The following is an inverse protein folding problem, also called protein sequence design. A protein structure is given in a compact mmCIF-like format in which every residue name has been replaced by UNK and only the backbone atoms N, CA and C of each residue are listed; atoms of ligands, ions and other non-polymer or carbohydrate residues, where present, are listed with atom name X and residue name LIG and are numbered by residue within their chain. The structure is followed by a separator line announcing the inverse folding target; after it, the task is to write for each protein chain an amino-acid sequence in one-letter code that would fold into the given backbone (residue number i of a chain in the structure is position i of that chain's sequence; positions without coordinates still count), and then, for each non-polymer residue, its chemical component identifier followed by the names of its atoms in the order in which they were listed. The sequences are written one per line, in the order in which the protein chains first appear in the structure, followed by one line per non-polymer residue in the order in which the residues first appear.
data_IF_030506303376
#
_entry.id   IF_030506303376
#
_cell.length_a   1.000
_cell.length_b   1.000
_cell.length_c   1.000
_cell.angle_alpha   90.00
_cell.angle_beta   90.00
_cell.angle_gamma   90.00
#
_symmetry.space_group_name_H-M   'P 1'
#
loop_
_entity.id
_entity.type
_entity.pdbx_description
1 polymer ?
#
# COMPACT_ATOMS: atom_id res chain seq x y z
N UNK A 1 -8.85 -0.81 -22.28
CA UNK A 1 -7.74 -0.18 -21.56
C UNK A 1 -7.97 -1.19 -20.06
N UNK A 2 -6.74 -2.11 -20.04
CA UNK A 2 -7.06 -3.05 -19.29
C UNK A 2 -6.64 -2.23 -17.94
N UNK A 3 -7.82 -2.33 -16.95
CA UNK A 3 -8.11 -1.59 -15.39
C UNK A 3 -6.73 -2.72 -14.74
N UNK A 4 -5.48 -2.42 -14.46
CA UNK A 4 -4.74 -2.97 -13.65
C UNK A 4 -5.10 -3.11 -12.37
N UNK A 5 -5.07 -4.18 -12.02
CA UNK A 5 -5.69 -4.72 -10.42
C UNK A 5 -4.86 -4.04 -9.49
N UNK A 6 -5.20 -4.02 -8.46
CA UNK A 6 -3.91 -3.48 -7.07
C UNK A 6 -3.90 -4.42 -6.57
N UNK A 7 -2.23 -4.51 -6.31
CA UNK A 7 -1.42 -5.06 -5.83
C UNK A 7 -2.02 -5.69 -4.48
N UNK A 8 -2.47 -5.04 -3.58
CA UNK A 8 -2.36 -4.95 -2.56
C UNK A 8 -3.51 -5.42 -1.85
N UNK A 9 -4.60 -5.61 -3.22
CA UNK A 9 -5.62 -6.78 -2.57
C UNK A 9 -5.58 -7.81 -2.91
N UNK A 10 -4.55 -8.52 -3.35
CA UNK A 10 -3.84 -10.12 -3.21
C UNK A 10 -3.50 -10.29 -1.63
N UNK A 11 -3.68 -11.17 -1.49
CA UNK A 11 -3.18 -12.41 -0.48
C UNK A 11 -1.79 -12.89 -0.81
N UNK A 12 -1.05 -12.69 -0.08
CA UNK A 12 0.66 -13.47 -0.41
C UNK A 12 0.35 -14.59 -0.96
N UNK A 13 -0.63 -15.83 -0.73
CA UNK A 13 -0.54 -17.08 -1.42
C UNK A 13 -0.83 -16.57 -3.11
N UNK A 14 -1.87 -15.70 -2.88
CA UNK A 14 -2.28 -15.30 -4.28
C UNK A 14 -0.84 -14.83 -5.23
N UNK A 15 -0.48 -14.26 -4.45
CA UNK A 15 0.68 -13.43 -5.29
C UNK A 15 1.40 -14.84 -5.79
N UNK A 16 2.10 -15.66 -4.47
CA UNK A 16 3.02 -16.84 -5.09
C UNK A 16 2.18 -17.57 -6.09
N UNK A 17 0.97 -17.58 -6.39
CA UNK A 17 0.47 -18.49 -7.49
C UNK A 17 0.77 -17.76 -9.25
N UNK A 18 0.14 -16.46 -8.61
CA UNK A 18 0.66 -15.37 -10.28
C UNK A 18 2.16 -15.56 -10.36
N UNK A 19 2.96 -15.35 -9.08
CA UNK A 19 4.54 -15.43 -9.99
C UNK A 19 4.83 -16.94 -10.03
N UNK A 20 4.43 -17.93 -9.75
CA UNK A 20 4.46 -19.81 -10.64
C UNK A 20 4.01 -19.38 -11.88
N UNK A 21 2.47 -18.98 -11.80
CA UNK A 21 2.19 -18.95 -13.25
C UNK A 21 2.84 -18.14 -14.30
N UNK A 22 3.73 -16.74 -13.99
CA UNK A 22 4.49 -16.60 -14.90
C UNK A 22 5.59 -16.96 -14.94
N UNK A 23 6.29 -17.81 -14.36
CA UNK A 23 7.65 -19.01 -14.42
C UNK A 23 8.59 -17.64 -13.43
N UNK A 24 8.32 -17.54 -13.01
CA UNK A 24 8.88 -16.94 -11.77
C UNK A 24 9.13 -17.27 -10.22
N UNK A 25 9.97 -17.08 -9.34
CA UNK A 25 10.30 -18.08 -8.00
C UNK A 25 9.24 -17.63 -7.02
N UNK A 26 8.40 -18.48 -6.71
CA UNK A 26 7.56 -18.53 -5.42
C UNK A 26 8.11 -17.23 -4.22
N UNK A 27 8.98 -17.06 -4.16
CA UNK A 27 9.80 -16.67 -2.82
C UNK A 27 9.89 -15.00 -3.42
N UNK A 28 9.70 -14.63 -4.61
CA UNK A 28 9.45 -13.38 -4.92
C UNK A 28 8.13 -12.19 -4.32
N UNK A 29 7.31 -13.65 -4.16
CA UNK A 29 5.89 -12.82 -3.72
C UNK A 29 6.54 -12.42 -2.33
N UNK A 30 6.60 -13.43 -1.50
CA UNK A 30 7.24 -12.48 -0.30
C UNK A 30 8.16 -11.21 0.12
N UNK A 31 8.77 -11.37 -0.96
CA UNK A 31 10.47 -10.10 -1.02
C UNK A 31 8.56 -8.84 -1.17
N UNK A 32 8.11 -8.84 -2.27
CA UNK A 32 6.81 -8.03 -2.50
C UNK A 32 6.41 -7.66 -1.67
N UNK A 33 5.61 -8.44 -1.13
CA UNK A 33 4.99 -8.47 0.31
C UNK A 33 5.33 -7.72 1.29
N UNK A 34 6.54 -8.29 1.61
CA UNK A 34 7.47 -7.56 2.69
C UNK A 34 7.49 -5.85 2.51
N UNK A 35 7.75 -5.66 1.03
CA UNK A 35 8.27 -4.23 0.43
C UNK A 35 6.42 -3.56 0.46
N UNK A 36 5.33 -4.06 0.28
CA UNK A 36 4.19 -2.84 0.41
C UNK A 36 3.98 -3.29 2.04
N UNK A 37 4.29 -3.93 2.68
CA UNK A 37 3.62 -3.60 3.99
C UNK A 37 4.26 -3.59 5.26
N UNK A 38 6.14 -3.66 4.94
CA UNK A 38 6.66 -3.71 6.21
C UNK A 38 7.73 -2.42 5.33
N UNK A 39 7.86 -2.16 4.55
CA UNK A 39 8.52 -0.85 4.17
C UNK A 39 7.73 0.39 3.72
N UNK A 40 6.20 -0.37 3.26
CA UNK A 40 5.06 0.93 2.72
C UNK A 40 5.59 2.08 1.15
N UNK A 41 6.47 0.18 0.55
CA UNK A 41 6.92 1.25 -0.92
C UNK A 41 5.52 1.28 -1.70
N UNK A 42 5.73 2.83 -2.52
CA UNK A 42 5.02 3.12 -3.10
C UNK A 42 5.05 3.09 -4.81
N UNK A 43 5.82 2.53 -5.20
CA UNK A 43 6.09 2.32 -6.70
C UNK A 43 7.13 0.61 -6.59
N UNK A 44 6.89 0.10 -7.90
CA UNK A 44 7.94 -1.04 -7.80
C UNK A 44 9.16 -1.24 -8.06
N UNK A 45 9.78 0.12 -8.42
CA UNK A 45 10.72 0.98 -8.91
C UNK A 45 11.70 0.70 -7.15
N UNK A 46 10.88 0.76 -6.10
CA UNK A 46 11.35 1.22 -5.05
C UNK A 46 11.95 -0.62 -4.45
N UNK A 47 11.35 -1.15 -5.29
CA UNK A 47 11.90 -2.69 -4.74
C UNK A 47 12.87 -2.78 -5.24
N UNK A 48 14.04 -2.63 -4.61
CA UNK A 48 15.98 -3.13 -4.97
C UNK A 48 15.87 -4.25 -5.25
N UNK A 49 15.53 -5.03 -4.33
CA UNK A 49 15.96 -6.63 -4.34
C UNK A 49 15.08 -7.54 -5.11
N UNK A 50 14.71 -6.53 -6.30
CA UNK A 50 13.74 -7.65 -7.33
C UNK A 50 14.71 -7.29 -8.71
N UNK A 51 14.68 -8.34 -9.18
CA UNK A 51 14.97 -8.20 -10.59
C UNK A 51 14.36 -6.64 -11.43
N UNK A 52 15.38 -6.45 -12.57
CA UNK A 52 14.00 -5.67 -13.68
C UNK A 52 13.32 -5.82 -14.07
N UNK A 53 13.31 -7.40 -14.48
CA UNK A 53 12.39 -8.37 -15.38
C UNK A 53 11.04 -8.16 -14.55
N UNK A 54 11.49 -8.51 -13.32
CA UNK A 54 10.11 -8.69 -12.02
C UNK A 54 9.65 -7.61 -11.79
N UNK A 55 10.40 -6.43 -11.84
CA UNK A 55 9.57 -5.39 -11.35
C UNK A 55 8.90 -4.81 -12.73
N UNK A 56 9.19 -5.12 -14.07
CA UNK A 56 8.59 -5.24 -15.75
C UNK A 56 7.33 -5.57 -15.58
N UNK A 57 7.28 -6.96 -14.91
CA UNK A 57 6.09 -7.77 -15.24
C UNK A 57 5.06 -6.91 -14.05
N UNK A 58 5.90 -6.59 -12.85
CA UNK A 58 4.48 -5.71 -11.96
C UNK A 58 3.90 -4.72 -12.46
N UNK A 59 4.96 -3.84 -12.81
CA UNK A 59 4.93 -2.77 -13.64
C UNK A 59 3.42 -3.16 -14.71
N UNK A 60 3.40 -4.20 -15.39
CA UNK A 60 2.75 -4.45 -16.32
C UNK A 60 1.18 -4.84 -15.75
N UNK A 61 1.60 -6.09 -15.07
CA UNK A 61 -0.06 -6.27 -14.35
C UNK A 61 -0.85 -5.71 -13.06
N UNK A 62 0.02 -4.72 -12.69
CA UNK A 62 -0.41 -4.59 -10.98
C UNK A 62 -0.38 -2.73 -11.58
N UNK A 63 -0.58 -2.37 -9.73
CA UNK A 63 -0.47 -0.86 -9.48
C UNK A 63 -0.63 -0.75 -7.87
N UNK A 64 -0.45 -0.22 -7.76
CA UNK A 64 0.03 0.57 -6.40
C UNK A 64 -0.90 1.35 -5.88
N UNK A 65 -2.19 1.54 -5.41
CA UNK A 65 -3.16 2.58 -5.34
C UNK A 65 -2.81 3.31 -3.72
N UNK A 66 -1.77 4.47 -3.96
CA UNK A 66 -1.14 4.11 -2.59
C UNK A 66 -1.80 5.78 -2.03
N UNK A 67 -2.40 5.97 -0.88
CA UNK A 67 -3.47 7.18 -0.60
C UNK A 67 -2.19 8.26 -0.51
N UNK A 68 -2.90 9.25 -1.05
CA UNK A 68 -1.98 10.47 -0.90
C UNK A 68 -2.69 11.24 0.72
N UNK A 69 -1.87 11.93 1.41
CA UNK A 69 -2.10 12.90 2.61
C UNK A 69 -2.53 14.22 1.25
N UNK A 70 -4.08 14.73 1.80
CA UNK A 70 -4.79 15.85 1.39
C UNK A 70 -4.28 16.96 1.96
N UNK A 71 -4.96 16.86 3.54
CA UNK A 71 -5.02 17.78 5.00
C UNK A 71 -4.64 17.10 5.59
N UNK A 72 -3.91 17.54 6.53
CA UNK A 72 -3.27 17.55 8.19
C UNK A 72 -3.05 18.61 8.80
N UNK A 73 -4.01 18.36 9.78
CA UNK A 73 -3.96 19.30 11.19
C UNK A 73 -3.80 18.80 12.52
N UNK A 74 -2.77 19.38 13.20
CA UNK A 74 -2.52 18.91 14.52
C UNK A 74 -3.00 20.21 15.75
N UNK A 75 -3.30 19.41 16.54
CA UNK A 75 -3.99 19.54 17.94
C UNK A 75 -2.97 19.88 19.21
N UNK A 76 -2.96 20.67 20.09
CA UNK A 76 -2.29 21.41 21.18
C UNK A 76 -1.99 19.75 21.95
N UNK A 77 -2.63 19.27 21.75
CA UNK A 77 -2.61 17.88 22.46
C UNK A 77 -1.84 16.45 22.29
N UNK A 78 -1.63 17.25 20.49
CA UNK A 78 -0.62 16.17 19.63
C UNK A 78 -1.63 15.32 18.90
N UNK A 79 -2.75 15.34 19.00
CA UNK A 79 -3.76 14.50 18.01
C UNK A 79 -3.41 15.03 16.69
N UNK A 80 -3.30 14.36 15.67
CA UNK A 80 -3.28 14.64 14.30
C UNK A 80 -4.27 14.00 13.57
N UNK A 81 -5.16 14.80 13.01
CA UNK A 81 -5.65 14.85 11.86
C UNK A 81 -5.67 14.36 10.63
N UNK A 82 -6.20 13.31 9.97
CA UNK A 82 -5.50 13.56 8.60
C UNK A 82 -6.52 13.27 7.71
N UNK A 83 -6.77 13.87 6.57
CA UNK A 83 -7.52 13.68 5.24
C UNK A 83 -6.83 12.66 4.36
N UNK A 84 -7.12 11.78 3.94
CA UNK A 84 -6.43 10.72 3.02
C UNK A 84 -7.25 11.17 1.48
N UNK A 85 -7.13 11.24 0.71
CA UNK A 85 -7.38 11.25 -0.72
C UNK A 85 -7.05 9.47 -1.42
N UNK A 86 -7.63 9.09 -2.05
CA UNK A 86 -7.61 7.57 -2.56
C UNK A 86 -7.88 7.70 -3.61
N UNK A 87 -7.73 6.82 -4.66
CA UNK A 87 -7.47 6.50 -6.12
C UNK A 87 -8.51 6.99 -6.76
N UNK A 88 -9.49 7.05 -6.39
CA UNK A 88 -10.97 7.52 -6.85
C UNK A 88 -11.56 8.81 -6.55
N UNK A 89 -10.11 9.36 -6.09
CA UNK A 89 -10.58 10.66 -5.22
C UNK A 89 -11.03 11.36 -4.75
N UNK A 90 -11.52 10.26 -3.59
CA UNK A 90 -13.07 10.09 -2.78
C UNK A 90 -11.62 10.49 -0.96
N UNK A 91 -12.28 11.20 -0.13
CA UNK A 91 -11.74 11.81 0.50
C UNK A 91 -12.24 10.61 2.19
N UNK A 92 -11.20 10.42 2.29
CA UNK A 92 -11.63 9.54 4.49
C UNK A 92 -10.48 10.52 5.05
N UNK A 93 -11.18 10.24 6.47
CA UNK A 93 -9.98 10.78 7.75
C UNK A 93 -9.64 9.57 8.14
N UNK A 94 -8.80 10.17 9.45
CA UNK A 94 -7.69 9.41 9.82
C UNK A 94 -7.51 10.22 11.57
N UNK A 95 -7.37 9.69 12.33
CA UNK A 95 -6.97 10.73 13.53
C UNK A 95 -5.69 9.65 14.43
N UNK A 96 -4.76 9.99 14.53
CA UNK A 96 -3.93 9.65 15.47
C UNK A 96 -3.74 10.30 16.86
N UNK A 97 -4.29 9.55 17.91
CA UNK A 97 -4.45 9.75 19.10
C UNK A 97 -2.74 9.44 20.10
N UNK A 98 -1.71 10.24 20.26
CA UNK A 98 -0.52 9.84 21.08
C UNK A 98 -1.45 10.06 22.82
N UNK A 99 -0.68 9.48 22.97
CA UNK A 99 -1.08 8.59 24.14
C UNK A 99 0.74 8.66 24.99
N UNK A 100 0.97 8.40 26.71
CA UNK A 100 2.17 8.38 27.10
C UNK A 100 3.35 7.18 26.62
N UNK A 101 2.29 5.87 26.30
CA UNK A 101 2.95 4.84 25.82
C UNK A 101 2.53 4.14 25.02
N UNK A 102 1.24 4.32 24.13
CA UNK A 102 0.78 3.97 23.00
C UNK A 102 0.48 4.90 22.01
N UNK A 103 0.29 4.82 20.48
CA UNK A 103 -0.37 5.41 19.59
C UNK A 103 -1.71 4.80 19.30
N UNK A 104 -2.93 5.46 19.07
CA UNK A 104 -4.29 5.38 18.89
C UNK A 104 -4.29 5.47 17.55
N UNK A 105 -5.18 5.00 16.38
CA UNK A 105 -5.00 5.30 15.44
C UNK A 105 -6.96 5.02 14.82
N UNK A 106 -7.21 5.69 15.05
CA UNK A 106 -9.12 5.75 14.37
C UNK A 106 -8.89 6.17 13.07
N UNK A 107 -9.77 4.36 11.93
CA UNK A 107 -9.19 4.50 10.38
C UNK A 107 -10.94 4.45 9.80
N UNK A 108 -11.39 5.30 9.47
CA UNK A 108 -12.64 5.03 8.13
C UNK A 108 -12.64 4.10 7.60
N UNK A 109 -13.46 3.42 7.48
CA UNK A 109 -13.51 2.03 6.78
C UNK A 109 -15.10 2.31 5.53
N UNK A 110 -15.37 3.11 5.63
CA UNK A 110 -16.18 3.75 4.61
C UNK A 110 -15.99 4.90 4.09
N UNK A 111 -16.31 5.50 2.56
CA UNK A 111 -16.61 7.22 2.24
C UNK A 111 -17.93 7.13 2.26
N UNK A 112 -18.47 8.41 3.24
CA UNK A 112 -19.34 8.66 3.26
C UNK A 112 -19.72 9.75 4.35
#
# INVERSE_FOLDING_TARGET
MSTKKDIRALTLDELKTIFIENSDKAFRAKQVYEWLWKKSARTFDEMTNLSIATRELLNKYFIINAVKVDDMQVSADRTIKNAFKLYDNNIVEGVLIPSKTRMTACISVQVG
#
